data_IF_894758032628
#
_entry.id   IF_894758032628
#
_cell.length_a   1.000
_cell.length_b   1.000
_cell.length_c   1.000
_cell.angle_alpha   90.00
_cell.angle_beta   90.00
_cell.angle_gamma   90.00
#
_symmetry.space_group_name_H-M   'P 1'
#
loop_
_entity.id
_entity.type
_entity.pdbx_description
1 polymer ?
#
# COMPACT_ATOMS: atom_id res chain seq x y z
N UNK A 1 -11.81 1.88 -12.23
CA UNK A 1 -10.54 1.53 -12.63
C UNK A 1 -10.88 -0.16 -12.93
N UNK A 2 -9.78 0.07 -13.50
CA UNK A 2 -9.68 -1.84 -14.14
C UNK A 2 -8.00 -2.19 -13.48
N UNK A 3 -7.12 -1.24 -13.33
CA UNK A 3 -5.76 -2.03 -12.91
C UNK A 3 -5.36 -1.43 -11.32
N UNK A 4 -5.55 -2.03 -10.75
CA UNK A 4 -4.64 -1.84 -8.53
C UNK A 4 -3.60 -2.17 -8.63
N UNK A 5 -2.95 -1.34 -7.77
CA UNK A 5 -1.53 -2.18 -7.04
C UNK A 5 -1.74 -1.53 -5.42
N UNK A 6 -1.19 -2.42 -4.74
CA UNK A 6 -1.76 -2.74 -3.38
C UNK A 6 0.16 -2.44 -3.04
N UNK A 7 0.39 -1.19 -2.48
CA UNK A 7 1.37 -1.28 -1.59
C UNK A 7 1.68 -1.07 -0.50
N UNK A 8 2.05 -1.99 -0.02
CA UNK A 8 2.25 -2.65 1.48
C UNK A 8 3.36 -2.88 1.87
N UNK A 9 3.59 -1.83 3.62
CA UNK A 9 4.35 -1.93 4.37
C UNK A 9 4.88 -2.91 4.99
N UNK A 10 6.06 -3.29 5.23
CA UNK A 10 6.87 -4.89 5.37
C UNK A 10 7.99 -4.60 6.82
N UNK A 11 7.97 -3.29 7.15
CA UNK A 11 9.05 -3.11 7.53
C UNK A 11 8.98 -3.25 9.32
N UNK A 12 9.98 -3.11 9.92
CA UNK A 12 9.87 -3.34 11.34
C UNK A 12 8.29 -3.34 12.22
N UNK A 13 8.24 -2.22 12.04
CA UNK A 13 7.28 -1.39 12.69
C UNK A 13 5.82 -1.99 12.35
N UNK A 14 5.48 -2.48 11.45
CA UNK A 14 4.59 -3.57 10.82
C UNK A 14 4.17 -4.79 11.46
N UNK A 15 5.27 -5.18 12.32
CA UNK A 15 5.72 -6.68 12.97
C UNK A 15 4.98 -6.84 13.98
N UNK A 16 5.66 -7.81 14.57
CA UNK A 16 5.45 -8.26 16.43
C UNK A 16 5.93 -7.18 17.03
N UNK A 17 7.06 -6.25 16.92
CA UNK A 17 7.77 -5.46 17.96
C UNK A 17 7.20 -4.32 17.42
N UNK A 18 6.14 -4.32 16.63
CA UNK A 18 5.40 -2.71 16.43
C UNK A 18 3.71 -2.99 16.60
N UNK A 19 3.36 -2.44 15.52
CA UNK A 19 1.71 -2.28 15.78
C UNK A 19 1.11 -4.13 15.55
N UNK A 20 2.15 -4.77 14.66
CA UNK A 20 1.56 -6.38 14.52
C UNK A 20 0.61 -5.89 13.31
N UNK A 21 1.02 -5.02 12.27
CA UNK A 21 -0.05 -4.38 10.94
C UNK A 21 -0.08 -5.15 10.09
N UNK A 22 0.83 -6.01 9.95
CA UNK A 22 0.49 -6.73 8.51
C UNK A 22 0.35 -7.89 8.07
N UNK A 23 -0.66 -7.69 8.94
CA UNK A 23 -1.89 -9.25 9.33
C UNK A 23 -2.96 -8.51 8.92
N UNK A 24 -3.28 -7.17 9.70
CA UNK A 24 -4.48 -6.17 9.17
C UNK A 24 -4.09 -5.73 7.59
N UNK A 25 -3.24 -5.50 6.96
CA UNK A 25 -2.99 -5.20 5.75
C UNK A 25 -3.24 -6.23 4.96
N UNK A 26 -3.13 -7.25 5.20
CA UNK A 26 -3.23 -8.61 4.71
C UNK A 26 -4.87 -8.89 4.41
N UNK A 27 -5.64 -8.41 5.34
CA UNK A 27 -6.78 -8.50 5.36
C UNK A 27 -7.76 -7.53 4.51
N UNK A 28 -6.88 -6.03 4.61
CA UNK A 28 -7.75 -5.05 3.66
C UNK A 28 -7.33 -5.60 2.31
N UNK A 29 -6.37 -5.95 1.98
CA UNK A 29 -6.19 -6.42 0.46
C UNK A 29 -6.92 -7.53 0.14
N UNK A 30 -7.01 -8.42 0.77
CA UNK A 30 -8.49 -9.61 0.80
C UNK A 30 -9.79 -8.97 0.54
N UNK A 31 -10.28 -8.20 1.12
CA UNK A 31 -11.48 -7.30 1.14
C UNK A 31 -11.33 -6.82 0.17
N UNK A 32 -10.17 -6.08 -0.74
CA UNK A 32 -10.38 -5.25 -1.73
C UNK A 32 -10.35 -6.32 -3.12
N UNK A 33 -9.43 -7.13 -2.86
CA UNK A 33 -9.73 -7.93 -4.34
C UNK A 33 -10.55 -9.18 -4.17
N UNK A 34 -11.44 -9.15 -3.35
CA UNK A 34 -12.89 -10.25 -3.48
C UNK A 34 -13.61 -8.95 -3.96
N UNK A 35 -13.64 -8.05 -4.30
CA UNK A 35 -14.67 -6.69 -4.83
C UNK A 35 -14.14 -7.15 -6.65
N UNK A 36 -13.07 -7.54 -6.71
CA UNK A 36 -12.19 -7.28 -8.32
C UNK A 36 -12.64 -8.36 -9.00
N UNK A 37 -13.33 -8.56 -10.05
CA UNK A 37 -13.54 -9.02 -11.39
C UNK A 37 -12.56 -9.75 -12.35
N UNK A 38 -12.74 -10.57 -12.95
CA UNK A 38 -11.43 -11.54 -13.28
C UNK A 38 -11.12 -10.59 -14.65
N UNK A 39 -11.87 -9.80 -15.18
CA UNK A 39 -11.25 -8.58 -16.03
C UNK A 39 -10.35 -7.59 -15.87
N UNK A 40 -10.64 -7.72 -14.47
CA UNK A 40 -9.37 -6.74 -13.52
C UNK A 40 -8.01 -7.39 -13.38
N UNK A 41 -6.92 -6.25 -13.53
CA UNK A 41 -5.58 -6.75 -12.86
C UNK A 41 -4.89 -6.39 -11.97
N UNK A 42 -4.08 -6.82 -11.03
CA UNK A 42 -3.56 -6.15 -9.61
C UNK A 42 -2.01 -6.00 -10.07
N UNK A 43 -1.42 -5.90 -9.02
CA UNK A 43 0.43 -6.09 -8.26
C UNK A 43 0.03 -5.68 -7.21
N UNK A 44 1.14 -6.47 -6.09
CA UNK A 44 1.15 -6.03 -4.94
C UNK A 44 2.62 -5.92 -4.75
N UNK A 45 2.89 -4.87 -4.08
CA UNK A 45 4.36 -4.21 -4.16
C UNK A 45 4.39 -4.42 -2.46
N UNK A 46 5.34 -5.34 -1.72
CA UNK A 46 5.57 -5.14 -0.27
C UNK A 46 6.81 -4.74 -0.01
N UNK A 47 7.17 -4.05 0.72
CA UNK A 47 8.24 -3.25 0.89
C UNK A 47 8.86 -2.62 1.87
N UNK A 48 10.41 -2.59 2.75
CA UNK A 48 10.68 -2.24 3.54
C UNK A 48 11.94 -1.00 3.06
N UNK A 49 13.12 -1.11 3.29
CA UNK A 49 13.73 -0.43 2.12
C UNK A 49 14.01 -0.78 0.62
N UNK A 50 13.50 -1.58 0.38
CA UNK A 50 13.74 -2.59 -0.89
C UNK A 50 12.15 -2.51 -1.29
N UNK A 51 11.34 -2.96 -2.60
CA UNK A 51 10.15 -3.45 -2.63
C UNK A 51 10.76 -5.09 -3.17
N UNK A 52 9.50 -5.81 -2.76
CA UNK A 52 9.43 -7.30 -3.42
C UNK A 52 7.95 -7.38 -4.18
N UNK A 53 7.82 -7.70 -5.42
CA UNK A 53 6.58 -7.39 -6.47
C UNK A 53 5.96 -9.27 -6.48
N UNK A 54 4.94 -8.96 -6.76
CA UNK A 54 3.28 -10.16 -6.54
C UNK A 54 2.62 -9.41 -8.04
N UNK A 55 2.70 -10.22 -8.84
CA UNK A 55 3.59 -11.60 -9.54
C UNK A 55 5.29 -11.07 -9.66
N UNK A 56 5.21 -9.69 -10.10
CA UNK A 56 6.68 -9.87 -10.62
C UNK A 56 6.49 -8.20 -10.81
N UNK A 57 7.11 -7.79 -11.59
CA UNK A 57 6.95 -6.52 -12.26
C UNK A 57 6.12 -5.50 -13.32
N UNK A 58 4.87 -6.99 -13.22
CA UNK A 58 3.91 -6.90 -14.03
C UNK A 58 2.59 -6.78 -12.88
N UNK A 59 1.24 -6.74 -14.14
CA UNK A 59 0.44 -6.98 -13.39
C UNK A 59 -0.72 -8.57 -13.60
N UNK A 60 -1.06 -8.88 -12.16
CA UNK A 60 -1.71 -10.47 -12.57
C UNK A 60 -3.41 -10.31 -12.90
N UNK A 61 -3.94 -10.75 -13.61
CA UNK A 61 -5.53 -10.99 -13.69
C UNK A 61 -5.91 -11.57 -11.74
N UNK A 62 -7.17 -10.45 -11.71
CA UNK A 62 -7.74 -10.85 -10.75
C UNK A 62 -8.44 -12.33 -10.65
N UNK A 63 -8.26 -13.18 -10.82
CA UNK A 63 -8.54 -14.69 -11.29
C UNK A 63 -8.43 -15.92 -9.75
N UNK A 64 -9.31 -16.89 -9.25
CA UNK A 64 -8.79 -17.47 -8.06
C UNK A 64 -7.47 -18.32 -8.01
N UNK A 65 -7.03 -18.54 -9.10
CA UNK A 65 -5.50 -18.94 -8.97
C UNK A 65 -4.55 -18.45 -8.86
N UNK A 66 -4.73 -17.02 -9.12
CA UNK A 66 -3.55 -15.59 -8.52
C UNK A 66 -3.60 -15.33 -7.00
N UNK A 67 -5.09 -15.54 -6.92
CA UNK A 67 -5.63 -14.89 -5.40
C UNK A 67 -4.94 -16.27 -4.21
N UNK A 68 -4.88 -17.22 -4.87
CA UNK A 68 -4.32 -18.46 -3.92
C UNK A 68 -2.82 -17.81 -3.57
N UNK A 69 -1.72 -17.51 -4.99
CA UNK A 69 -0.78 -17.59 -4.98
C UNK A 69 -0.39 -16.30 -4.14
N UNK A 70 -1.28 -15.48 -4.28
CA UNK A 70 -0.99 -14.26 -3.72
C UNK A 70 -1.00 -14.69 -1.86
N UNK A 71 -1.97 -15.50 -1.34
CA UNK A 71 -1.53 -15.54 -0.32
C UNK A 71 -0.65 -17.00 0.25
N UNK A 72 0.24 -17.35 -0.39
CA UNK A 72 1.45 -18.04 -0.79
C UNK A 72 2.51 -17.00 -0.55
N UNK A 73 2.62 -16.05 -1.25
CA UNK A 73 3.47 -14.69 -1.45
C UNK A 73 3.25 -14.19 -0.14
N UNK A 74 2.15 -14.10 0.95
CA UNK A 74 2.20 -13.20 1.72
C UNK A 74 2.18 -14.13 2.88
N UNK A 75 2.54 -15.58 3.17
CA UNK A 75 2.89 -16.83 3.97
C UNK A 75 4.40 -16.68 3.58
N UNK A 76 4.83 -16.23 3.09
CA UNK A 76 6.70 -16.04 2.90
C UNK A 76 6.96 -14.59 3.86
N UNK A 77 5.99 -13.91 3.99
CA UNK A 77 6.89 -12.97 4.26
C UNK A 77 7.04 -12.32 5.83
N UNK A 78 7.89 -11.96 6.16
CA UNK A 78 8.29 -11.45 7.50
C UNK A 78 8.38 -9.65 7.45
N UNK A 79 8.03 -9.09 8.66
CA UNK A 79 8.13 -7.98 8.62
C UNK A 79 9.57 -7.34 9.23
N UNK A 80 10.40 -6.86 8.39
CA UNK A 80 11.72 -6.52 8.99
C UNK A 80 12.20 -4.77 7.89
N UNK A 81 13.35 -4.72 8.51
CA UNK A 81 14.10 -3.76 7.55
C UNK A 81 13.25 -2.15 8.22
N UNK A 82 14.24 -1.31 7.67
CA UNK A 82 13.36 0.50 7.55
C UNK A 82 12.35 0.50 6.70
N UNK A 83 12.50 1.61 5.86
CA UNK A 83 11.40 1.89 5.19
C UNK A 83 11.44 3.29 4.50
N UNK A 84 10.68 2.89 2.88
CA UNK A 84 11.30 3.94 1.40
C UNK A 84 10.16 3.78 1.15
N UNK A 85 8.86 4.80 1.81
CA UNK A 85 7.62 4.62 0.96
C UNK A 85 7.88 5.20 -0.21
N UNK A 86 8.87 6.44 -0.49
CA UNK A 86 9.03 7.22 -1.94
C UNK A 86 8.85 6.07 -3.02
N UNK A 87 10.49 5.11 -2.81
CA UNK A 87 10.50 3.97 -4.03
C UNK A 87 9.49 3.24 -4.43
N UNK A 88 8.83 2.78 -2.88
CA UNK A 88 7.50 1.65 -3.04
C UNK A 88 6.48 2.87 -3.95
N UNK A 89 6.06 3.50 -3.77
CA UNK A 89 4.92 4.20 -3.96
C UNK A 89 5.49 4.43 -5.41
N UNK A 90 6.69 5.14 -6.22
CA UNK A 90 7.15 5.31 -7.45
C UNK A 90 6.99 3.63 -8.02
N UNK A 91 7.19 2.38 -7.40
CA UNK A 91 7.50 1.40 -8.01
C UNK A 91 6.28 1.01 -8.51
N UNK A 92 5.02 0.97 -7.77
CA UNK A 92 3.62 1.00 -8.10
C UNK A 92 2.99 1.89 -9.00
N UNK A 93 3.50 2.98 -9.47
CA UNK A 93 3.05 3.88 -10.30
C UNK A 93 3.91 3.49 -11.93
N UNK A 94 4.76 2.75 -11.86
CA UNK A 94 5.47 2.16 -13.41
C UNK A 94 4.57 1.76 -14.48
N UNK A 95 3.49 0.83 -13.45
CA UNK A 95 2.51 0.00 -14.33
C UNK A 95 1.72 0.93 -14.62
N UNK A 96 1.51 2.10 -14.24
CA UNK A 96 0.38 3.15 -14.70
C UNK A 96 -0.81 2.60 -14.13
N UNK A 97 -1.15 2.28 -13.16
CA UNK A 97 -2.73 1.68 -12.76
C UNK A 97 -3.75 2.41 -12.45
N UNK A 98 -4.90 2.47 -12.67
CA UNK A 98 -5.81 3.19 -12.50
C UNK A 98 -5.81 3.46 -10.86
N UNK A 99 -6.03 2.69 -9.98
CA UNK A 99 -5.79 2.87 -8.65
C UNK A 99 -4.35 2.47 -7.76
N UNK A 100 -4.41 3.03 -6.96
CA UNK A 100 -3.30 2.51 -5.94
C UNK A 100 -3.23 2.87 -4.94
N UNK A 101 -3.36 1.65 -4.11
CA UNK A 101 -3.71 1.96 -2.21
C UNK A 101 -2.09 1.47 -1.41
N UNK A 102 -1.97 2.50 -0.73
CA UNK A 102 -0.18 2.62 0.14
C UNK A 102 -0.86 2.04 1.40
N UNK A 103 -0.70 1.51 2.06
CA UNK A 103 -0.78 0.46 3.36
C UNK A 103 -0.03 0.26 4.30
N UNK A 104 0.34 1.46 5.45
CA UNK A 104 1.41 1.47 6.34
C UNK A 104 1.17 1.96 7.67
N UNK A 105 2.30 1.55 8.45
CA UNK A 105 1.57 2.40 9.71
C UNK A 105 2.55 3.92 9.69
N UNK A 106 2.62 4.69 8.49
CA UNK A 106 3.56 5.97 7.99
C UNK A 106 4.62 6.20 9.13
N UNK A 107 5.06 5.51 9.52
CA UNK A 107 6.28 5.18 9.97
C UNK A 107 7.63 6.08 9.36
N UNK A 108 8.24 7.19 10.42
CA UNK A 108 10.10 7.13 9.15
C UNK A 108 10.76 6.96 8.80
N UNK A 109 10.97 7.63 7.42
CA UNK A 109 10.92 8.52 7.08
C UNK A 109 9.51 9.15 6.43
N UNK A 110 9.10 10.35 6.35
CA UNK A 110 7.74 10.84 6.05
C UNK A 110 8.23 11.15 4.68
N UNK A 111 7.13 11.30 4.02
CA UNK A 111 7.53 11.80 2.40
C UNK A 111 7.36 13.30 2.76
N UNK A 112 8.16 14.13 2.54
CA UNK A 112 8.27 15.55 2.20
C UNK A 112 7.90 16.31 1.37
N UNK A 113 7.90 17.89 0.70
CA UNK A 113 7.30 18.41 0.08
C UNK A 113 7.69 17.73 -1.38
N UNK A 114 9.24 17.76 -1.38
CA UNK A 114 9.90 17.57 -2.75
C UNK A 114 8.85 16.03 -3.03
N UNK A 115 9.49 15.28 -2.09
CA UNK A 115 9.15 13.97 -2.67
C UNK A 115 7.33 13.72 -3.54
N UNK A 116 6.76 14.26 -2.50
CA UNK A 116 5.09 14.43 -2.43
C UNK A 116 4.64 15.07 -3.78
N UNK A 117 5.47 16.04 -4.22
CA UNK A 117 5.39 16.88 -5.50
C UNK A 117 5.74 15.81 -6.84
N UNK A 118 6.95 14.90 -6.71
CA UNK A 118 7.61 14.30 -7.31
C UNK A 118 6.17 13.39 -7.65
N UNK A 119 5.67 12.60 -6.92
CA UNK A 119 4.60 11.76 -7.18
C UNK A 119 3.87 11.84 -7.57
N UNK A 120 3.17 13.13 -7.43
CA UNK A 120 1.95 13.87 -8.01
C UNK A 120 2.73 13.99 -9.50
N UNK A 121 3.68 14.13 -9.73
CA UNK A 121 3.89 14.57 -11.43
C UNK A 121 4.20 13.19 -12.06
N UNK A 122 4.65 11.89 -11.23
CA UNK A 122 4.67 11.07 -11.91
C UNK A 122 2.98 10.43 -12.04
N UNK A 123 1.84 10.60 -11.14
CA UNK A 123 0.63 9.93 -11.28
C UNK A 123 0.21 10.74 -12.04
N UNK A 124 0.44 11.83 -12.73
CA UNK A 124 0.18 12.45 -13.42
C UNK A 124 -1.69 12.73 -13.49
N UNK A 125 -2.45 12.64 -12.81
CA UNK A 125 -3.96 12.70 -12.91
C UNK A 125 -3.97 11.35 -13.02
N UNK A 126 -3.42 10.77 -14.12
CA UNK A 126 -4.07 9.78 -14.58
C UNK A 126 -4.37 8.26 -12.97
N UNK A 127 -3.62 8.43 -11.84
CA UNK A 127 -3.72 7.61 -10.80
C UNK A 127 -4.22 8.08 -9.76
N UNK A 128 -5.11 7.24 -9.30
CA UNK A 128 -6.16 7.63 -8.18
C UNK A 128 -4.94 6.99 -6.98
N UNK A 129 -4.91 7.45 -5.80
CA UNK A 129 -3.42 7.48 -4.68
C UNK A 129 -4.79 7.48 -3.38
N UNK A 130 -4.86 6.11 -2.92
CA UNK A 130 -5.80 5.65 -1.66
C UNK A 130 -4.89 5.78 -0.51
N UNK A 131 -4.82 5.96 0.58
CA UNK A 131 -4.12 5.77 1.26
C UNK A 131 -4.70 5.31 3.02
N UNK A 132 -4.16 3.84 3.39
CA UNK A 132 -4.55 3.28 4.79
C UNK A 132 -3.81 3.14 5.46
N UNK A 133 -3.67 3.80 7.01
CA UNK A 133 -2.69 4.01 7.80
C UNK A 133 -3.34 3.65 9.42
N UNK A 134 -2.26 2.35 9.58
CA UNK A 134 -2.22 1.71 10.99
C UNK A 134 -1.74 2.43 11.78
N UNK A 135 -2.65 2.53 13.12
CA UNK A 135 -2.48 2.79 14.43
C UNK A 135 -3.15 2.10 15.95
N UNK A 136 -2.43 3.16 16.90
CA UNK A 136 -3.01 2.44 17.91
C UNK A 136 -3.25 3.34 18.46
N UNK A 137 -4.69 3.37 19.03
CA UNK A 137 -5.12 4.98 19.51
C UNK A 137 -5.95 5.39 18.46
N UNK A 138 -6.39 6.98 18.77
CA UNK A 138 -7.09 7.18 18.25
C UNK A 138 -6.28 8.06 17.20
N UNK A 139 -6.16 8.78 15.82
CA UNK A 139 -5.61 9.75 15.17
C UNK A 139 -5.57 10.59 15.49
N UNK A 140 -3.89 11.05 15.60
CA UNK A 140 -3.25 12.92 16.14
C UNK A 140 -3.71 13.27 14.79
N UNK A 141 -4.24 14.56 15.65
CA UNK A 141 -4.23 15.42 14.73
C UNK A 141 -3.60 16.23 13.67
N UNK A 142 -2.00 15.82 13.46
CA UNK A 142 -1.51 16.28 12.84
C UNK A 142 -1.69 15.95 11.45
N UNK A 143 -1.43 16.38 10.21
CA UNK A 143 -1.89 16.11 9.26
C UNK A 143 -0.02 15.51 8.51
N UNK A 144 -0.53 13.65 8.28
CA UNK A 144 0.26 13.22 7.72
C UNK A 144 0.65 13.08 6.42
N UNK A 145 2.11 13.01 6.15
CA UNK A 145 2.25 12.57 4.47
C UNK A 145 1.09 11.96 3.93
N UNK A 146 0.30 11.08 4.75
CA UNK A 146 -0.44 10.13 3.71
C UNK A 146 -1.88 10.57 3.22
N UNK A 147 -2.12 11.67 4.43
CA UNK A 147 -3.05 12.35 3.80
C UNK A 147 -2.84 13.47 2.70
N UNK A 148 -2.22 13.99 3.05
CA UNK A 148 -1.48 15.00 1.54
C UNK A 148 -1.42 14.25 0.51
N UNK A 149 -0.59 13.02 0.84
CA UNK A 149 -0.64 12.14 -0.65
C UNK A 149 -1.56 11.47 -0.74
N UNK A 150 -2.72 11.36 -0.19
CA UNK A 150 -4.18 11.01 -0.90
C UNK A 150 -4.78 12.30 -1.53
N UNK A 151 -5.21 13.44 -0.42
CA UNK A 151 -5.61 14.14 -0.99
C UNK A 151 -5.22 15.01 -2.41
N UNK A 152 -3.57 15.07 -2.53
CA UNK A 152 -3.33 15.66 -3.75
C UNK A 152 -3.08 14.54 -5.01
N UNK A 153 -3.69 12.77 -5.20
CA UNK A 153 -3.88 12.59 -5.98
C UNK A 153 -5.40 11.85 -6.33
N UNK A 154 -6.21 12.69 -5.99
CA UNK A 154 -7.65 12.44 -5.83
C UNK A 154 -8.35 11.09 -5.18
N UNK A 155 -7.50 10.92 -3.96
CA UNK A 155 -7.55 9.90 -3.38
C UNK A 155 -8.16 9.93 -2.22
N UNK A 156 -8.75 9.31 -1.28
CA UNK A 156 -9.04 9.37 0.16
C UNK A 156 -8.14 8.62 1.29
N UNK A 157 -8.00 9.19 2.46
CA UNK A 157 -7.46 9.08 3.53
C UNK A 157 -8.33 8.34 4.38
N UNK A 158 -7.88 6.71 4.97
CA UNK A 158 -8.51 5.92 6.08
C UNK A 158 -7.56 5.99 7.17
N UNK A 159 -7.93 5.62 8.29
CA UNK A 159 -7.61 5.24 9.58
C UNK A 159 -7.64 3.96 10.09
N UNK A 160 -7.16 2.98 10.16
CA UNK A 160 -7.31 1.38 11.26
C UNK A 160 -6.92 1.65 12.78
N UNK A 161 -7.57 2.33 13.43
CA UNK A 161 -7.22 1.74 15.15
C UNK A 161 -6.70 0.42 15.05
N UNK A 162 -5.73 -0.09 15.81
CA UNK A 162 -5.74 -1.55 15.97
C UNK A 162 -6.56 -2.19 16.76
N UNK A 163 -6.48 -0.90 18.20
CA UNK A 163 -7.01 -1.37 19.35
C UNK A 163 -8.82 -1.81 18.60
N UNK A 164 -9.39 -1.63 17.93
CA UNK A 164 -10.69 -1.46 17.72
C UNK A 164 -11.01 -2.78 16.54
N UNK A 165 -9.88 -3.36 16.75
CA UNK A 165 -10.04 -4.95 15.45
C UNK A 165 -11.00 -5.70 16.22
#
# INVERSE_FOLDING_TARGET
GRSFVFVIDRSKSMGGQGLNALSAAQKQLDRALAELVETHQFQVIAYHDKPVYFPNRTMAKAVPGNRQRLKEFFGGLAAFGGTNHELAVLAGLRVKPDVLFLLTDGASPELNRVQLDRVRRRSGGLTTIHCIQFGFGPLQEQTSFMQKLAAENGGQFHYVDMRKR
#
